data_IF_573481034950
#
_entry.id   IF_573481034950
#
_cell.length_a   1.000
_cell.length_b   1.000
_cell.length_c   1.000
_cell.angle_alpha   90.00
_cell.angle_beta   90.00
_cell.angle_gamma   90.00
#
_symmetry.space_group_name_H-M   'P 1'
#
loop_
_entity.id
_entity.type
_entity.pdbx_description
1 polymer ?
#
# COMPACT_ATOMS: atom_id res chain seq x y z
N UNK A 1 -22.29 12.34 1.08
CA UNK A 1 -21.47 13.47 0.81
C UNK A 1 -19.83 12.66 1.93
N UNK A 2 -18.94 12.49 1.18
CA UNK A 2 -18.10 11.21 1.46
C UNK A 2 -17.43 12.36 3.42
N UNK A 3 -17.91 11.92 4.42
CA UNK A 3 -17.36 12.19 5.50
C UNK A 3 -15.73 13.23 5.96
N UNK A 4 -16.20 14.32 6.39
CA UNK A 4 -15.40 15.28 5.98
C UNK A 4 -14.24 14.87 7.22
N UNK A 5 -13.33 14.34 7.89
CA UNK A 5 -12.55 13.77 8.30
C UNK A 5 -11.79 12.98 7.22
N UNK A 6 -12.49 11.72 5.84
CA UNK A 6 -11.27 11.39 5.26
C UNK A 6 -11.08 12.62 4.30
N UNK A 7 -11.68 13.50 3.90
CA UNK A 7 -11.17 14.35 2.72
C UNK A 7 -10.17 15.17 3.85
N UNK A 8 -10.08 15.85 4.97
CA UNK A 8 -8.97 16.19 5.68
C UNK A 8 -7.64 14.77 5.75
N UNK A 9 -7.97 14.34 6.01
CA UNK A 9 -6.93 12.89 5.88
C UNK A 9 -6.18 13.27 4.81
N UNK A 10 -7.26 13.05 3.36
CA UNK A 10 -6.55 12.63 2.36
C UNK A 10 -5.96 14.22 2.01
N UNK A 11 -6.41 14.69 2.15
CA UNK A 11 -5.74 16.52 1.91
C UNK A 11 -3.89 16.51 2.63
N UNK A 12 -4.44 16.05 3.96
CA UNK A 12 -2.90 15.87 4.54
C UNK A 12 -2.00 14.88 3.80
N UNK A 13 -2.06 13.54 3.98
CA UNK A 13 -1.39 12.53 3.32
C UNK A 13 -0.89 13.12 1.67
N UNK A 14 -1.83 14.33 0.88
CA UNK A 14 -1.55 14.77 -0.51
C UNK A 14 -0.02 15.63 -0.56
N UNK A 15 -0.80 16.97 0.63
CA UNK A 15 0.04 17.89 0.70
C UNK A 15 1.25 18.27 1.60
N UNK A 16 0.64 17.20 2.58
CA UNK A 16 2.13 17.13 3.50
C UNK A 16 3.24 15.89 3.87
N UNK A 17 2.14 14.79 3.69
CA UNK A 17 3.06 13.45 4.18
C UNK A 17 3.49 13.33 2.45
N UNK A 18 3.25 13.57 1.46
CA UNK A 18 3.97 13.24 0.13
C UNK A 18 4.04 14.52 -0.81
N UNK A 19 3.49 15.71 -0.39
CA UNK A 19 4.09 16.99 -1.22
C UNK A 19 3.49 16.61 -2.84
N UNK A 20 2.73 16.32 -3.19
CA UNK A 20 2.43 15.53 -4.47
C UNK A 20 2.84 16.84 -5.64
N UNK A 21 3.35 16.24 -6.59
CA UNK A 21 3.91 17.81 -7.65
C UNK A 21 3.18 16.80 -8.68
N UNK A 22 3.28 18.20 -9.85
CA UNK A 22 2.87 17.40 -10.97
C UNK A 22 3.57 16.48 -11.75
N UNK A 23 2.93 15.73 -12.15
CA UNK A 23 3.83 14.27 -12.86
C UNK A 23 4.19 13.17 -11.23
N UNK A 24 3.77 13.40 -10.44
CA UNK A 24 4.45 12.42 -9.62
C UNK A 24 3.82 10.95 -9.44
N UNK A 25 4.40 9.99 -9.48
CA UNK A 25 3.47 8.85 -9.81
C UNK A 25 3.38 7.84 -8.51
N UNK A 26 2.17 8.04 -7.37
CA UNK A 26 1.77 7.73 -6.35
C UNK A 26 1.11 6.20 -6.34
N UNK A 27 1.86 5.58 -5.60
CA UNK A 27 1.28 4.05 -5.75
C UNK A 27 0.42 4.21 -4.18
N UNK A 28 -0.94 3.26 -4.50
CA UNK A 28 -2.00 3.53 -3.07
C UNK A 28 -1.93 2.20 -3.49
N UNK A 29 -1.88 1.59 -1.45
CA UNK A 29 -2.11 0.38 -1.72
C UNK A 29 -3.27 0.24 -0.10
N UNK A 30 -3.89 -1.39 0.07
CA UNK A 30 -4.26 -1.85 1.04
C UNK A 30 -5.70 -2.26 1.05
N UNK A 31 -6.20 -2.75 1.76
CA UNK A 31 -7.56 -3.19 1.78
C UNK A 31 -8.99 -2.30 0.81
N UNK A 32 -8.55 -2.47 -0.05
CA UNK A 32 -10.24 -1.88 -0.87
C UNK A 32 -11.31 -1.96 -0.48
N UNK A 33 -11.14 -3.35 -0.41
CA UNK A 33 -13.41 -3.50 0.42
C UNK A 33 -13.66 -2.67 1.49
N UNK A 34 -12.10 -2.79 2.56
CA UNK A 34 -12.44 -2.15 3.80
C UNK A 34 -12.78 -0.63 4.08
N UNK A 35 -11.83 -0.16 2.61
CA UNK A 35 -10.84 1.61 3.05
C UNK A 35 -11.72 2.43 1.60
N UNK A 36 -12.61 1.88 1.24
CA UNK A 36 -12.48 2.47 -0.17
C UNK A 36 -13.00 3.88 -0.11
N UNK A 37 -13.74 4.42 0.56
CA UNK A 37 -13.64 5.94 0.90
C UNK A 37 -13.00 6.90 0.91
N UNK A 38 -11.73 6.17 1.81
CA UNK A 38 -10.62 6.58 1.67
C UNK A 38 -9.27 6.60 0.74
N UNK A 39 -9.28 5.48 -0.15
CA UNK A 39 -8.97 5.35 -0.92
C UNK A 39 -9.72 6.69 -1.91
N UNK A 40 -10.69 6.89 -2.41
CA UNK A 40 -11.32 7.81 -3.28
C UNK A 40 -10.73 8.92 -2.98
N UNK A 41 -11.07 9.40 -1.65
CA UNK A 41 -10.52 10.69 -1.32
C UNK A 41 -8.76 11.07 -1.44
N UNK A 42 -7.84 9.92 -0.99
CA UNK A 42 -6.55 10.37 -1.61
C UNK A 42 -6.21 10.17 -3.58
N UNK A 43 -7.23 9.40 -3.89
CA UNK A 43 -6.93 9.49 -5.26
C UNK A 43 -7.40 10.73 -6.25
N UNK A 44 -8.54 11.90 -5.29
CA UNK A 44 -9.05 12.60 -5.99
C UNK A 44 -8.09 14.18 -5.39
N UNK A 45 -7.61 14.15 -4.34
CA UNK A 45 -6.32 14.84 -3.85
C UNK A 45 -5.02 14.71 -5.02
N UNK A 46 -4.49 13.49 -4.93
CA UNK A 46 -3.82 13.28 -5.66
C UNK A 46 -3.92 13.73 -6.94
N UNK A 47 -5.22 13.37 -7.97
CA UNK A 47 -5.42 13.99 -9.34
C UNK A 47 -5.86 15.59 -9.14
N UNK A 48 -6.04 16.60 -8.35
CA UNK A 48 -5.67 17.65 -8.36
C UNK A 48 -4.90 18.25 -8.11
N UNK A 49 -3.74 17.71 -7.12
CA UNK A 49 -2.18 18.03 -7.10
C UNK A 49 -1.89 17.74 -8.62
N UNK A 50 -2.39 17.70 -9.34
CA UNK A 50 -1.70 17.05 -10.81
C UNK A 50 -0.93 15.57 -11.19
N UNK A 51 -1.11 14.67 -9.52
CA UNK A 51 -0.16 13.87 -9.65
C UNK A 51 -0.92 12.60 -10.46
N UNK A 52 0.16 11.31 -10.76
CA UNK A 52 -0.44 10.04 -11.24
C UNK A 52 -0.95 9.25 -10.56
N UNK A 53 -1.92 8.95 -9.82
CA UNK A 53 -2.35 8.03 -8.77
C UNK A 53 -2.75 6.31 -9.84
N UNK A 54 -2.41 5.41 -8.81
CA UNK A 54 -2.43 4.25 -9.21
C UNK A 54 -3.02 3.44 -7.89
N UNK A 55 -4.01 2.22 -8.47
CA UNK A 55 -4.13 1.62 -7.37
C UNK A 55 -3.60 0.07 -7.27
N UNK A 56 -3.28 -0.61 -6.27
CA UNK A 56 -3.13 -2.09 -5.90
C UNK A 56 -3.88 -2.35 -4.77
N UNK A 57 -4.86 -3.40 -5.15
CA UNK A 57 -5.77 -3.52 -4.25
C UNK A 57 -5.09 -5.20 -3.10
N UNK A 58 -5.07 -4.52 -2.09
CA UNK A 58 -4.55 -6.31 -1.18
C UNK A 58 -5.79 -6.39 -0.29
N UNK A 59 -5.59 -6.89 1.05
CA UNK A 59 -6.38 -7.12 1.83
C UNK A 59 -6.22 -8.66 2.40
N UNK A 60 -6.28 -8.67 3.79
CA UNK A 60 -5.95 -10.17 4.57
C UNK A 60 -6.33 -11.36 3.67
N UNK A 61 -8.31 -11.07 3.26
CA UNK A 61 -8.17 -12.19 2.00
C UNK A 61 -7.23 -12.77 1.03
N UNK A 62 -6.61 -11.68 0.17
CA UNK A 62 -5.85 -11.82 -0.98
C UNK A 62 -4.36 -12.86 -0.20
N UNK A 63 -4.20 -12.25 0.78
CA UNK A 63 -2.81 -12.69 1.81
C UNK A 63 -3.02 -14.04 2.13
N UNK A 64 -4.31 -14.29 2.70
CA UNK A 64 -4.62 -15.74 2.63
C UNK A 64 -4.46 -16.83 1.44
N UNK A 65 -5.55 -16.34 1.00
CA UNK A 65 -5.07 -17.38 -0.58
C UNK A 65 -4.00 -17.46 -0.81
N UNK A 66 -3.14 -16.58 -0.64
CA UNK A 66 -1.72 -16.43 -1.41
C UNK A 66 -0.70 -17.64 -0.81
N UNK A 67 -1.25 -17.60 0.53
CA UNK A 67 -0.18 -18.23 1.66
C UNK A 67 -0.36 -19.56 1.48
N UNK A 68 -1.66 -19.71 1.59
CA UNK A 68 -2.07 -21.09 1.87
C UNK A 68 -2.27 -21.68 0.16
N UNK A 69 -2.44 -21.23 -0.72
CA UNK A 69 -2.27 -21.81 -2.36
C UNK A 69 -1.03 -22.06 -2.56
N UNK A 70 -0.06 -20.96 -2.61
CA UNK A 70 1.77 -20.68 -3.30
C UNK A 70 2.24 -21.91 -3.38
N UNK A 71 2.87 -22.19 -3.97
CA UNK A 71 4.36 -23.17 -3.86
C UNK A 71 5.73 -22.01 -3.53
N UNK A 72 6.38 -22.83 -2.93
CA UNK A 72 7.77 -22.06 -2.13
C UNK A 72 8.27 -21.16 -3.45
N UNK A 73 8.22 -21.70 -4.62
CA UNK A 73 8.68 -20.98 -5.94
C UNK A 73 7.92 -19.98 -5.86
N UNK A 74 7.16 -19.94 -6.05
CA UNK A 74 5.63 -18.67 -6.34
C UNK A 74 6.13 -17.44 -5.17
N UNK A 75 6.28 -18.39 -3.83
CA UNK A 75 6.24 -17.27 -2.81
C UNK A 75 8.24 -16.55 -2.94
N UNK A 76 9.24 -17.02 -3.34
CA UNK A 76 10.10 -16.43 -4.10
C UNK A 76 10.01 -15.85 -4.99
N UNK A 77 9.18 -15.50 -6.19
CA UNK A 77 8.86 -14.89 -6.88
C UNK A 77 8.33 -13.42 -7.05
N UNK A 78 9.24 -12.73 -7.65
CA UNK A 78 9.08 -11.23 -7.38
C UNK A 78 8.26 -10.69 -8.39
N UNK A 79 7.30 -10.06 -8.66
CA UNK A 79 6.45 -9.30 -10.00
C UNK A 79 7.38 -8.63 -10.88
N UNK A 80 7.33 -8.36 -11.74
CA UNK A 80 8.28 -7.79 -12.77
C UNK A 80 8.10 -5.92 -12.62
N UNK A 81 6.26 -6.17 -12.41
CA UNK A 81 6.18 -4.69 -12.27
C UNK A 81 7.11 -3.83 -10.75
N UNK A 82 7.58 -4.88 -9.86
CA UNK A 82 8.04 -4.12 -8.81
C UNK A 82 9.32 -3.80 -8.95
N UNK A 83 10.18 -3.96 -10.04
CA UNK A 83 11.06 -3.57 -10.91
C UNK A 83 10.62 -2.56 -11.44
N UNK A 84 9.64 -1.85 -11.97
CA UNK A 84 9.26 -0.68 -12.42
C UNK A 84 8.82 0.61 -11.25
N UNK A 85 8.56 0.07 -10.25
CA UNK A 85 7.81 0.41 -9.09
C UNK A 85 9.52 1.28 -8.75
N UNK A 86 10.37 0.33 -7.94
CA UNK A 86 11.15 0.62 -7.39
C UNK A 86 12.28 2.04 -7.66
N UNK A 87 12.30 2.09 -9.02
CA UNK A 87 12.91 3.03 -9.59
C UNK A 87 12.22 4.63 -9.81
N UNK A 88 10.98 4.56 -10.03
CA UNK A 88 10.21 5.38 -10.92
C UNK A 88 9.31 5.93 -9.70
N UNK A 89 8.39 5.25 -8.74
CA UNK A 89 7.58 5.61 -7.75
C UNK A 89 7.93 7.00 -6.98
N UNK A 90 7.51 7.94 -6.74
CA UNK A 90 7.70 9.25 -6.49
C UNK A 90 7.00 9.14 -4.90
N UNK A 91 5.77 8.70 -4.72
CA UNK A 91 5.22 8.43 -3.34
C UNK A 91 4.36 6.93 -3.12
N UNK A 92 4.38 6.36 -1.91
CA UNK A 92 3.11 5.24 -1.53
C UNK A 92 2.24 5.48 -0.59
N UNK A 93 0.97 5.55 -0.26
CA UNK A 93 0.45 5.16 0.25
C UNK A 93 -0.03 3.77 0.55
N UNK A 94 0.50 3.20 2.31
CA UNK A 94 -0.20 1.97 2.37
C UNK A 94 -1.52 2.27 3.64
N UNK A 95 -2.21 1.80 3.23
CA UNK A 95 -3.75 2.13 3.87
C UNK A 95 -4.06 0.48 4.72
N UNK A 96 -3.83 0.53 6.05
CA UNK A 96 -4.02 -0.53 6.73
C UNK A 96 -5.72 -0.27 7.52
N UNK A 97 -6.30 -1.17 6.64
CA UNK A 97 -7.84 -1.32 7.22
C UNK A 97 -8.17 -2.74 7.22
N UNK A 98 -8.83 -3.57 8.40
CA UNK A 98 -8.53 -4.53 8.33
C UNK A 98 -9.90 -5.21 9.19
N UNK A 99 -10.93 -5.32 8.28
CA UNK A 99 -12.41 -6.49 8.93
C UNK A 99 -12.18 -8.02 9.76
N UNK A 100 -10.77 -8.33 9.57
CA UNK A 100 -10.48 -9.68 10.22
C UNK A 100 -9.33 -9.40 10.32
N UNK A 101 -8.57 -9.50 12.10
CA UNK A 101 -7.87 -9.24 12.06
C UNK A 101 -6.94 -11.35 12.47
N UNK A 102 -8.38 -11.89 12.44
CA UNK A 102 -7.98 -13.50 12.35
C UNK A 102 -7.56 -14.10 11.56
N UNK A 103 -7.32 -13.66 9.84
CA UNK A 103 -6.94 -14.38 8.74
C UNK A 103 -5.90 -14.83 8.15
N UNK A 104 -5.14 -14.05 9.27
CA UNK A 104 -3.44 -14.61 8.91
C UNK A 104 -3.01 -15.03 9.98
N UNK A 105 -3.74 -15.29 11.22
CA UNK A 105 -3.50 -16.36 12.55
C UNK A 105 -3.17 -17.72 12.19
N UNK A 106 -3.44 -18.52 11.22
CA UNK A 106 -3.58 -19.42 10.52
C UNK A 106 -2.54 -20.12 9.35
N UNK A 107 -2.06 -18.93 8.82
CA UNK A 107 -1.00 -19.32 7.98
C UNK A 107 0.64 -19.57 8.33
N UNK A 108 1.20 -20.57 7.48
CA UNK A 108 2.16 -20.98 7.76
C UNK A 108 3.33 -19.69 7.46
N UNK A 109 4.20 -20.24 8.72
CA UNK A 109 5.09 -18.94 9.30
C UNK A 109 6.29 -19.26 8.28
N UNK A 110 6.54 -20.17 7.96
CA UNK A 110 8.11 -20.34 6.96
C UNK A 110 7.78 -19.86 6.00
N UNK A 111 6.32 -19.91 4.86
CA UNK A 111 5.58 -19.54 4.00
C UNK A 111 6.05 -18.29 3.96
N UNK A 112 5.29 -17.27 4.94
CA UNK A 112 5.93 -16.00 5.43
C UNK A 112 7.27 -15.78 5.51
N UNK A 113 8.26 -16.34 6.08
CA UNK A 113 9.56 -16.05 6.06
C UNK A 113 10.08 -16.43 4.49
N UNK A 114 9.91 -16.42 3.89
CA UNK A 114 10.61 -17.44 2.41
C UNK A 114 9.71 -15.96 1.29
N UNK A 115 8.57 -15.75 1.63
CA UNK A 115 8.07 -14.30 0.99
C UNK A 115 9.09 -12.90 1.52
N UNK A 116 8.98 -13.03 2.97
CA UNK A 116 9.45 -11.85 3.75
C UNK A 116 10.86 -11.31 2.88
N UNK A 117 11.51 -12.67 3.38
CA UNK A 117 13.13 -12.86 2.73
C UNK A 117 13.24 -12.35 1.13
N UNK A 118 12.53 -13.01 0.37
CA UNK A 118 12.20 -12.78 -1.34
C UNK A 118 12.38 -11.01 -1.38
N UNK A 119 11.61 -10.25 -0.38
CA UNK A 119 10.77 -9.00 -0.96
C UNK A 119 12.20 -7.66 -0.32
N UNK A 120 12.25 -9.06 1.01
CA UNK A 120 13.67 -7.91 1.67
C UNK A 120 15.12 -8.10 1.06
N UNK A 121 15.68 -8.67 -0.73
CA UNK A 121 16.49 -8.68 -0.90
C UNK A 121 16.66 -8.42 -2.16
N UNK A 122 15.37 -8.18 -2.69
CA UNK A 122 15.27 -7.97 -4.55
C UNK A 122 15.01 -6.20 -4.13
N UNK A 123 13.40 -6.05 -3.31
CA UNK A 123 13.10 -4.49 -3.81
C UNK A 123 13.07 -3.55 -2.38
N UNK A 124 13.15 -3.93 -1.12
CA UNK A 124 13.07 -3.61 0.22
C UNK A 124 14.68 -2.32 0.22
N UNK A 125 16.08 -2.93 -0.19
CA UNK A 125 17.10 -2.10 0.01
C UNK A 125 17.39 -0.63 -0.62
N UNK A 126 16.60 -0.59 -2.10
CA UNK A 126 16.16 0.22 -3.38
C UNK A 126 15.07 1.56 -2.75
N UNK A 127 14.09 0.96 -2.01
CA UNK A 127 13.51 1.65 -1.68
C UNK A 127 13.58 2.66 -0.45
N UNK A 128 14.27 1.66 0.80
CA UNK A 128 15.09 2.16 1.41
C UNK A 128 16.17 3.04 1.03
N UNK A 129 16.98 3.13 0.13
CA UNK A 129 18.00 3.65 -0.28
C UNK A 129 17.34 5.15 -1.11
N UNK A 130 15.92 4.66 -1.31
CA UNK A 130 15.11 6.22 -2.22
C UNK A 130 14.81 6.99 -1.04
N UNK A 131 14.60 6.47 -0.13
CA UNK A 131 13.67 7.23 0.86
C UNK A 131 14.47 7.88 1.78
N UNK A 132 15.84 7.35 1.90
CA UNK A 132 17.04 8.47 2.30
C UNK A 132 17.19 9.62 1.85
N UNK A 133 17.13 9.23 0.21
CA UNK A 133 17.60 10.07 -0.57
C UNK A 133 16.10 11.29 -1.10
N UNK A 134 15.56 11.32 -0.38
CA UNK A 134 14.44 11.81 -0.78
C UNK A 134 13.21 11.88 -1.80
N UNK A 135 14.17 10.52 -2.81
CA UNK A 135 13.58 10.36 -3.81
C UNK A 135 12.45 9.67 -3.92
N UNK A 136 12.13 8.81 -3.03
CA UNK A 136 10.82 8.46 -2.50
C UNK A 136 9.84 8.51 -1.02
N UNK A 137 8.75 9.06 -1.16
CA UNK A 137 7.95 9.80 0.04
C UNK A 137 7.18 8.49 0.13
N UNK A 138 7.12 8.11 1.23
CA UNK A 138 5.85 7.01 2.12
C UNK A 138 5.10 7.04 3.07
N UNK A 139 3.90 6.93 3.34
CA UNK A 139 3.09 7.57 4.26
C UNK A 139 2.17 5.97 4.78
N UNK A 140 2.18 5.49 5.86
CA UNK A 140 1.34 4.30 6.44
C UNK A 140 -0.20 5.12 7.18
N UNK A 141 -0.82 4.70 6.68
CA UNK A 141 -2.13 5.23 7.94
C UNK A 141 -3.14 4.30 7.78
N UNK A 142 -3.88 4.36 8.89
CA UNK A 142 -5.07 3.37 9.45
C UNK A 142 -6.37 4.14 8.62
N UNK A 143 -7.02 3.34 8.39
CA UNK A 143 -8.71 3.23 8.26
C UNK A 143 -9.40 2.85 9.19
N UNK A 144 -9.91 3.14 10.60
CA UNK A 144 -10.91 2.43 11.36
C UNK A 144 -12.20 2.34 10.78
N UNK A 145 -12.42 0.69 10.39
CA UNK A 145 -13.77 0.17 10.48
C UNK A 145 -14.46 0.49 11.72
N UNK A 146 -15.91 1.36 11.53
CA UNK A 146 -16.54 1.54 12.62
C UNK A 146 -16.95 0.35 12.81
N UNK A 147 -16.90 -0.29 14.20
CA UNK A 147 -17.27 -1.67 14.79
C UNK A 147 -19.20 -0.62 14.97
N UNK A 148 -20.03 -0.88 14.59
CA UNK A 148 -21.15 -0.61 14.56
C UNK A 148 -22.04 -1.62 15.91
N UNK A 149 -22.18 -0.88 16.85
CA UNK A 149 -22.62 -1.74 18.13
C UNK A 149 -24.17 -2.81 17.85
#
# INVERSE_FOLDING_TARGET
MADIRLKRLAKLISEYCLEVKKNDWIYISGDYGVAKELFHEIYREIIRAGGNPFIVPGGNELMEIYYKESSPEQLQWIPPVFEVYKDKLNGMVNIHGTSNTAALNNVDSVKQQIQAKAMGESIMPHLMKRRAEGSLRGVVTLFSVGTGC
#
